data_IF_613160817519
#
_entry.id   IF_613160817519
#
_cell.length_a   1.000
_cell.length_b   1.000
_cell.length_c   1.000
_cell.angle_alpha   90.00
_cell.angle_beta   90.00
_cell.angle_gamma   90.00
#
_symmetry.space_group_name_H-M   'P 1'
#
loop_
_entity.id
_entity.type
_entity.pdbx_description
1 polymer ?
#
# COMPACT_ATOMS: atom_id res chain seq x y z
N UNK A 1 -24.56 -30.17 47.47
CA UNK A 1 -23.87 -29.88 46.24
C UNK A 1 -23.98 -29.58 45.02
N UNK A 2 -25.62 -29.89 44.38
CA UNK A 2 -26.30 -29.82 43.31
C UNK A 2 -26.34 -28.62 42.43
N UNK A 3 -26.86 -27.46 43.47
CA UNK A 3 -27.70 -26.11 42.92
C UNK A 3 -26.54 -24.96 42.11
N UNK A 4 -25.29 -25.23 42.60
CA UNK A 4 -24.48 -24.15 41.63
C UNK A 4 -23.51 -24.43 40.61
N UNK A 5 -24.09 -25.89 40.04
CA UNK A 5 -23.40 -26.10 38.15
C UNK A 5 -24.16 -25.43 37.63
N UNK A 6 -25.71 -25.27 37.53
CA UNK A 6 -26.78 -25.53 36.57
C UNK A 6 -26.54 -23.77 36.68
N UNK A 7 -26.73 -23.13 37.33
CA UNK A 7 -26.67 -21.53 36.65
C UNK A 7 -25.18 -21.01 35.93
N UNK A 8 -23.91 -21.79 36.47
CA UNK A 8 -23.33 -21.39 35.91
C UNK A 8 -23.48 -21.77 34.38
N UNK A 9 -23.89 -22.74 33.88
CA UNK A 9 -24.02 -23.27 32.18
C UNK A 9 -24.95 -22.72 31.70
N UNK A 10 -26.30 -22.31 32.78
CA UNK A 10 -27.10 -21.25 32.19
C UNK A 10 -26.87 -20.18 31.50
N UNK A 11 -25.85 -19.51 32.31
CA UNK A 11 -25.54 -17.74 32.41
C UNK A 11 -24.22 -17.98 31.07
N UNK A 12 -23.62 -19.58 30.62
CA UNK A 12 -22.73 -19.67 29.44
C UNK A 12 -23.58 -19.44 27.82
N UNK A 13 -24.67 -20.52 28.31
CA UNK A 13 -25.17 -20.74 27.37
C UNK A 13 -26.30 -19.65 26.78
N UNK A 14 -26.50 -18.85 27.86
CA UNK A 14 -27.10 -17.84 27.37
C UNK A 14 -26.51 -16.71 26.86
N UNK A 15 -25.07 -16.55 27.09
CA UNK A 15 -24.37 -15.60 26.61
C UNK A 15 -23.83 -16.29 25.19
N UNK A 16 -23.72 -17.27 25.30
CA UNK A 16 -23.56 -17.74 23.71
C UNK A 16 -24.62 -17.22 22.80
N UNK A 17 -26.08 -17.67 23.13
CA UNK A 17 -26.91 -17.67 22.38
C UNK A 17 -26.76 -15.67 21.86
N UNK A 18 -26.52 -15.01 23.07
CA UNK A 18 -26.50 -13.41 22.58
C UNK A 18 -25.58 -12.88 21.61
N UNK A 19 -24.42 -14.00 21.57
CA UNK A 19 -23.22 -13.80 20.99
C UNK A 19 -23.46 -14.48 19.22
N UNK A 20 -24.14 -15.06 19.10
CA UNK A 20 -24.83 -15.62 17.75
C UNK A 20 -25.81 -14.66 17.17
N UNK A 21 -26.55 -14.08 18.29
CA UNK A 21 -27.70 -13.03 17.54
C UNK A 21 -26.71 -11.59 17.59
N UNK A 22 -25.45 -11.34 17.60
CA UNK A 22 -24.75 -9.76 17.58
C UNK A 22 -23.84 -10.46 16.36
N UNK A 23 -23.37 -11.55 16.01
CA UNK A 23 -22.98 -11.80 15.07
C UNK A 23 -23.12 -11.74 13.03
N UNK A 24 -25.05 -11.80 13.55
CA UNK A 24 -25.88 -11.92 12.28
C UNK A 24 -25.82 -10.95 11.59
N UNK A 25 -25.76 -9.74 12.07
CA UNK A 25 -25.46 -8.33 11.01
C UNK A 25 -24.04 -8.33 10.99
N UNK A 26 -23.27 -8.66 10.40
CA UNK A 26 -22.04 -7.69 9.90
C UNK A 26 -22.40 -6.72 9.02
N UNK A 27 -22.17 -5.52 9.94
CA UNK A 27 -22.46 -4.27 8.95
C UNK A 27 -21.15 -4.43 8.26
N UNK A 28 -20.82 -3.95 6.92
CA UNK A 28 -19.24 -3.46 6.26
C UNK A 28 -18.41 -2.89 6.80
N UNK A 29 -17.10 -3.13 7.28
CA UNK A 29 -16.35 -2.22 8.47
C UNK A 29 -16.61 -0.78 7.81
N UNK A 30 -16.86 0.26 8.71
CA UNK A 30 -16.76 1.60 8.76
C UNK A 30 -15.19 1.56 8.82
N UNK A 31 -14.83 3.14 8.07
CA UNK A 31 -13.52 3.79 8.04
C UNK A 31 -13.70 4.91 8.94
N UNK A 32 -12.71 5.04 10.24
CA UNK A 32 -12.39 6.58 10.25
C UNK A 32 -11.33 6.94 9.25
N UNK A 33 -11.55 7.99 9.21
CA UNK A 33 -10.56 9.05 8.29
C UNK A 33 -9.77 10.03 8.85
N UNK A 34 -8.09 9.60 8.18
CA UNK A 34 -7.92 10.89 9.40
C UNK A 34 -7.25 11.44 7.80
N UNK A 35 -6.47 12.62 8.45
CA UNK A 35 -5.71 13.73 7.50
C UNK A 35 -4.54 13.16 7.42
N UNK A 36 -2.86 13.07 6.09
CA UNK A 36 -2.00 12.88 6.32
C UNK A 36 -1.27 13.89 5.71
N UNK A 37 0.02 14.56 6.83
CA UNK A 37 0.89 15.68 6.05
C UNK A 37 0.61 17.06 6.87
N UNK A 38 1.19 17.63 6.43
CA UNK A 38 1.66 19.08 7.14
C UNK A 38 0.32 19.88 7.24
N UNK A 39 -0.29 20.23 8.05
CA UNK A 39 -1.71 21.57 7.84
C UNK A 39 -0.99 22.35 7.11
N UNK A 40 -1.97 22.65 6.35
CA UNK A 40 -1.54 23.81 4.89
C UNK A 40 -1.87 25.10 5.62
N UNK A 41 -0.77 25.25 5.70
CA UNK A 41 -0.20 27.05 6.34
C UNK A 41 -0.91 28.31 5.20
N UNK A 42 -2.71 28.81 5.32
CA UNK A 42 -2.79 29.29 4.09
C UNK A 42 -2.18 30.12 3.79
N UNK A 43 -1.18 30.33 4.45
CA UNK A 43 -0.21 31.80 3.35
C UNK A 43 0.76 30.97 2.51
N UNK A 44 1.19 29.80 2.88
CA UNK A 44 2.89 29.09 2.05
C UNK A 44 2.19 27.81 0.96
N UNK A 45 0.96 27.32 1.48
CA UNK A 45 0.74 26.61 0.34
C UNK A 45 -0.56 26.77 -0.84
N UNK A 46 -0.54 27.74 -1.69
CA UNK A 46 -1.70 28.04 -2.31
C UNK A 46 -1.15 27.28 -3.49
N UNK A 47 0.31 26.65 -3.45
CA UNK A 47 0.58 25.80 -4.87
C UNK A 47 1.26 24.60 -4.99
N UNK A 48 0.76 23.72 -3.60
CA UNK A 48 1.33 22.43 -3.59
C UNK A 48 0.36 21.68 -4.20
N UNK A 49 1.12 21.12 -5.15
CA UNK A 49 -0.23 20.02 -5.57
C UNK A 49 0.66 18.43 -5.35
N UNK A 50 -0.18 17.66 -4.56
CA UNK A 50 0.14 16.18 -4.26
C UNK A 50 0.68 15.96 -5.71
N UNK A 51 1.63 15.41 -5.65
CA UNK A 51 2.40 14.44 -6.65
C UNK A 51 2.47 13.29 -6.81
N UNK A 52 2.94 12.63 -5.40
CA UNK A 52 2.74 11.34 -5.58
C UNK A 52 2.47 10.69 -4.29
N UNK A 53 1.71 9.60 -4.14
CA UNK A 53 1.42 8.63 -3.17
C UNK A 53 2.13 7.71 -2.81
N UNK A 54 3.52 7.32 -1.54
CA UNK A 54 3.97 6.72 -2.26
C UNK A 54 3.19 5.39 -1.77
N UNK A 55 3.33 5.32 -0.89
CA UNK A 55 2.87 3.52 0.47
C UNK A 55 2.47 4.00 1.55
N UNK A 56 1.99 2.83 2.12
CA UNK A 56 1.52 2.50 3.19
C UNK A 56 2.29 1.56 3.66
N UNK A 57 2.64 1.30 5.06
CA UNK A 57 3.18 0.10 5.98
C UNK A 57 2.07 -0.26 6.73
N UNK A 58 2.50 -1.73 7.59
CA UNK A 58 1.38 -2.19 8.59
C UNK A 58 1.94 -1.52 10.09
N UNK A 59 2.64 -0.52 10.56
CA UNK A 59 2.77 0.43 11.42
C UNK A 59 2.22 1.95 11.24
N UNK A 60 1.46 2.10 9.51
CA UNK A 60 0.66 3.51 9.57
C UNK A 60 1.28 4.33 8.97
N UNK A 61 2.55 3.83 8.59
CA UNK A 61 3.42 5.04 8.60
C UNK A 61 3.49 5.33 7.12
N UNK A 62 3.15 6.12 6.35
CA UNK A 62 3.27 6.56 5.14
C UNK A 62 3.85 7.57 4.07
N UNK A 63 5.04 7.14 3.02
CA UNK A 63 5.69 8.23 2.22
C UNK A 63 4.87 9.05 1.25
N UNK A 64 5.34 9.77 0.88
CA UNK A 64 4.56 10.75 0.05
C UNK A 64 5.36 11.65 -0.30
N UNK A 65 5.01 12.24 -1.70
CA UNK A 65 5.83 13.52 -1.94
C UNK A 65 4.91 14.43 -2.01
N UNK A 66 5.26 15.87 -2.60
CA UNK A 66 4.85 17.24 -2.71
C UNK A 66 5.36 17.92 -3.42
N UNK A 67 5.28 18.79 -4.35
CA UNK A 67 5.41 19.73 -5.10
C UNK A 67 5.79 21.19 -4.53
N UNK A 68 6.73 21.91 -4.25
CA UNK A 68 6.87 23.35 -3.78
C UNK A 68 7.43 23.66 -4.81
N UNK A 69 6.90 25.25 -4.89
CA UNK A 69 7.66 26.03 -6.19
C UNK A 69 8.85 26.42 -5.22
N UNK A 70 9.80 26.84 -6.49
CA UNK A 70 10.88 27.45 -6.13
C UNK A 70 11.27 28.85 -6.91
N UNK A 71 10.66 29.28 -7.09
CA UNK A 71 10.97 31.16 -7.19
C UNK A 71 12.34 31.34 -8.28
N UNK A 72 12.35 31.09 -9.54
CA UNK A 72 14.30 31.36 -10.00
C UNK A 72 14.23 32.56 -10.19
N UNK A 73 13.17 33.49 -10.78
CA UNK A 73 13.13 34.94 -10.88
C UNK A 73 11.60 35.49 -10.29
N UNK A 74 11.45 36.61 -10.27
CA UNK A 74 10.05 37.02 -10.20
C UNK A 74 9.06 36.73 -10.68
N UNK A 75 9.21 36.51 -12.42
CA UNK A 75 8.56 35.97 -13.03
C UNK A 75 8.49 34.43 -13.48
N UNK A 76 9.45 33.64 -13.25
CA UNK A 76 9.78 32.42 -13.38
C UNK A 76 9.92 31.63 -12.03
N UNK A 77 8.59 30.04 -12.04
CA UNK A 77 9.33 29.54 -10.99
C UNK A 77 9.42 28.10 -11.47
N UNK A 78 9.98 27.14 -10.65
CA UNK A 78 10.06 25.75 -10.89
C UNK A 78 9.61 24.61 -9.96
N UNK A 79 8.58 23.96 -10.18
CA UNK A 79 8.35 22.71 -9.09
C UNK A 79 9.15 22.08 -8.75
N UNK A 80 9.87 21.89 -7.73
CA UNK A 80 10.93 20.83 -7.00
C UNK A 80 9.98 20.00 -5.87
N UNK A 81 10.11 18.63 -6.07
CA UNK A 81 9.77 17.48 -5.38
C UNK A 81 10.37 16.91 -4.12
N UNK A 82 10.03 17.40 -2.78
CA UNK A 82 10.19 16.90 -1.84
C UNK A 82 9.69 15.32 -1.26
N UNK A 83 10.36 14.67 -0.66
CA UNK A 83 9.79 13.68 -0.13
C UNK A 83 9.62 12.85 1.40
N UNK A 84 8.61 12.29 1.93
CA UNK A 84 8.32 12.67 3.70
C UNK A 84 7.64 11.11 3.67
N UNK A 85 8.15 10.86 4.70
CA UNK A 85 7.39 10.04 5.62
C UNK A 85 6.34 10.80 6.48
N UNK A 86 5.35 10.28 6.72
CA UNK A 86 4.32 10.51 7.97
C UNK A 86 4.70 9.40 8.89
N UNK A 87 4.82 9.67 10.00
CA UNK A 87 4.77 8.98 11.55
C UNK A 87 3.53 9.30 12.02
N UNK A 88 3.27 8.35 13.15
CA UNK A 88 2.90 8.34 14.53
C UNK A 88 3.26 9.66 15.48
N UNK A 89 4.31 9.62 15.34
CA UNK A 89 5.31 11.05 16.01
C UNK A 89 5.11 11.93 15.16
N UNK A 90 5.17 12.20 13.63
CA UNK A 90 5.31 13.74 12.87
C UNK A 90 5.28 13.02 11.58
N UNK A 91 6.30 14.38 11.02
CA UNK A 91 6.75 14.43 9.48
C UNK A 91 8.00 14.20 9.59
N UNK A 92 8.68 13.22 8.83
CA UNK A 92 10.00 13.39 8.70
C UNK A 92 10.26 13.81 7.04
N UNK A 93 11.29 14.23 6.55
CA UNK A 93 11.53 14.82 5.26
C UNK A 93 12.45 13.53 5.21
N UNK A 94 12.41 13.02 4.06
CA UNK A 94 13.34 11.98 3.28
C UNK A 94 14.34 13.02 2.86
N UNK A 95 15.95 12.81 2.67
CA UNK A 95 17.21 14.33 2.50
C UNK A 95 17.06 13.50 0.76
N UNK A 96 17.08 14.54 0.21
CA UNK A 96 17.42 14.74 -1.47
C UNK A 96 18.82 13.64 -1.39
N UNK A 97 18.94 13.17 -2.60
CA UNK A 97 20.71 12.90 -2.92
C UNK A 97 21.48 13.40 -3.69
N UNK A 98 21.47 15.39 -2.94
CA UNK A 98 21.99 16.39 -3.55
C UNK A 98 20.93 16.94 -5.17
N UNK A 99 19.78 16.22 -5.36
CA UNK A 99 19.36 16.54 -6.49
C UNK A 99 18.18 17.58 -6.13
N UNK A 100 17.23 17.76 -7.08
CA UNK A 100 16.39 19.12 -6.97
C UNK A 100 14.88 18.46 -6.89
N UNK A 101 14.55 16.76 -6.51
CA UNK A 101 13.50 16.34 -6.57
C UNK A 101 13.81 14.97 -6.26
N UNK A 102 12.98 14.59 -5.14
CA UNK A 102 12.88 13.27 -5.08
C UNK A 102 11.80 12.55 -4.65
N UNK A 103 11.08 11.30 -5.63
CA UNK A 103 9.95 10.58 -5.38
C UNK A 103 9.89 9.73 -4.35
N UNK A 104 9.03 9.33 -3.19
CA UNK A 104 9.35 8.25 -2.40
C UNK A 104 8.17 7.19 -3.23
N UNK A 105 7.81 5.80 -3.65
CA UNK A 105 7.36 5.40 -4.27
C UNK A 105 6.89 4.06 -3.50
N UNK A 106 7.19 3.66 -2.23
CA UNK A 106 6.50 2.17 -1.74
C UNK A 106 7.62 2.94 -0.14
N UNK A 107 7.30 2.05 0.66
CA UNK A 107 7.21 2.01 2.59
C UNK A 107 6.97 0.56 3.14
N UNK A 108 8.50 -0.14 3.62
CA UNK A 108 8.21 -1.16 4.27
C UNK A 108 8.08 -0.83 5.62
N UNK A 109 7.37 -2.27 6.18
CA UNK A 109 7.57 -2.28 7.94
C UNK A 109 8.41 -2.04 8.60
N UNK A 110 9.55 -2.43 7.93
CA UNK A 110 10.95 -1.79 8.32
C UNK A 110 11.26 -0.70 8.77
N UNK A 111 10.24 0.61 7.67
CA UNK A 111 10.40 1.90 7.64
C UNK A 111 11.60 2.11 6.35
N UNK A 112 12.35 0.97 5.42
CA UNK A 112 13.05 1.58 4.48
C UNK A 112 11.59 2.01 3.36
N UNK A 113 11.92 3.14 2.85
CA UNK A 113 11.56 3.72 1.92
C UNK A 113 12.68 4.29 0.27
N UNK A 114 11.78 3.48 -0.76
CA UNK A 114 12.55 3.26 -1.66
C UNK A 114 11.81 4.34 -2.95
N UNK A 115 12.85 4.70 -4.08
CA UNK A 115 11.98 5.42 -5.08
C UNK A 115 12.67 5.93 -5.54
N UNK A 116 12.97 7.12 -6.50
CA UNK A 116 13.93 7.59 -7.22
C UNK A 116 13.79 9.33 -7.06
N UNK A 117 15.13 9.91 -7.01
CA UNK A 117 15.82 11.23 -7.34
C UNK A 117 16.30 11.67 -8.31
N UNK A 118 16.55 12.61 -8.47
CA UNK A 118 17.15 13.37 -9.55
C UNK A 118 19.01 13.49 -9.09
N UNK A 119 19.50 13.20 -9.98
CA UNK A 119 21.18 13.23 -10.03
C UNK A 119 21.43 14.50 -9.29
N UNK A 120 22.35 14.72 -8.44
CA UNK A 120 23.20 16.06 -8.41
C UNK A 120 23.78 16.31 -9.50
N UNK A 121 24.63 15.36 -10.04
CA UNK A 121 25.59 16.27 -11.66
C UNK A 121 23.99 16.41 -12.85
N UNK A 122 24.37 17.29 -13.24
CA UNK A 122 23.57 17.19 -15.07
C UNK A 122 24.84 16.60 -15.44
N UNK A 123 24.00 16.39 -17.11
CA UNK A 123 25.38 16.08 -18.43
C UNK A 123 24.44 16.63 -19.70
N UNK A 124 25.44 17.37 -20.88
CA UNK A 124 24.92 17.62 -21.85
C UNK A 124 24.40 16.46 -22.72
N UNK A 125 23.00 16.92 -23.14
CA UNK A 125 22.91 15.95 -24.30
C UNK A 125 23.34 15.67 -25.52
N UNK A 126 23.75 14.38 -25.72
CA UNK A 126 24.79 13.96 -26.94
C UNK A 126 23.87 14.31 -28.15
N UNK A 127 22.37 14.65 -28.03
CA UNK A 127 22.05 14.75 -29.47
C UNK A 127 21.12 16.14 -29.36
N UNK A 128 21.44 16.76 -28.18
CA UNK A 128 20.96 18.28 -28.13
C UNK A 128 21.88 19.27 -27.25
N UNK A 129 22.76 19.88 -28.00
CA UNK A 129 24.51 20.25 -27.08
C UNK A 129 23.84 21.33 -26.44
N UNK A 130 22.37 21.98 -26.19
CA UNK A 130 22.29 22.99 -25.58
C UNK A 130 21.11 22.35 -24.03
N UNK A 131 20.51 21.18 -24.55
CA UNK A 131 20.08 20.72 -23.08
C UNK A 131 21.02 20.05 -22.06
N UNK A 132 20.66 20.38 -20.79
CA UNK A 132 21.16 19.85 -19.49
C UNK A 132 20.21 18.59 -19.60
N UNK A 133 20.63 17.45 -19.10
CA UNK A 133 19.99 16.63 -18.39
C UNK A 133 20.41 15.93 -17.24
N UNK A 134 19.51 15.58 -16.49
CA UNK A 134 19.52 14.95 -14.86
C UNK A 134 19.62 13.60 -15.27
N UNK A 135 19.97 12.71 -14.97
CA UNK A 135 19.96 11.20 -14.40
C UNK A 135 18.75 11.21 -13.22
N UNK A 136 18.13 9.84 -13.74
CA UNK A 136 16.95 9.38 -12.22
C UNK A 136 18.03 8.32 -11.34
N UNK A 137 18.02 8.67 -10.35
CA UNK A 137 18.87 7.62 -9.77
C UNK A 137 17.73 6.85 -8.72
N UNK A 138 17.76 5.79 -8.47
CA UNK A 138 16.90 4.89 -7.48
C UNK A 138 18.03 5.03 -5.96
N UNK A 139 16.84 5.06 -4.86
CA UNK A 139 16.90 5.33 -3.84
C UNK A 139 16.40 4.67 -2.73
N UNK A 140 17.32 4.40 -1.70
CA UNK A 140 17.06 3.76 -0.06
C UNK A 140 16.79 4.51 0.57
N UNK A 141 16.22 4.91 1.86
CA UNK A 141 16.35 5.48 2.72
C UNK A 141 15.54 5.06 3.73
N UNK A 142 16.32 5.14 4.92
CA UNK A 142 16.12 4.45 6.40
C UNK A 142 16.02 5.88 7.44
N UNK A 143 14.81 5.69 8.05
CA UNK A 143 15.13 6.79 9.36
C UNK A 143 16.09 8.49 8.69
N UNK A 144 15.71 8.96 7.46
CA UNK A 144 16.25 9.88 6.89
C UNK A 144 17.74 9.68 6.58
N UNK A 145 18.34 8.64 6.25
CA UNK A 145 19.77 7.99 5.87
C UNK A 145 19.30 7.55 4.73
N UNK A 146 19.26 8.57 3.65
CA UNK A 146 19.31 8.30 1.70
C UNK A 146 20.69 7.85 1.37
N UNK A 147 20.67 6.49 0.92
CA UNK A 147 21.20 5.77 0.13
C UNK A 147 21.17 5.87 -1.50
N UNK A 148 21.97 6.46 -2.91
CA UNK A 148 21.60 6.30 -3.91
C UNK A 148 21.81 4.45 -3.88
N UNK A 149 21.08 3.68 -5.07
CA UNK A 149 21.29 3.07 -4.88
C UNK A 149 22.13 2.39 -6.72
N UNK A 150 23.39 1.91 -6.60
CA UNK A 150 24.30 2.16 -7.80
C UNK A 150 24.01 1.77 -9.11
N UNK A 151 23.86 1.97 -9.99
CA UNK A 151 23.67 0.83 -11.25
C UNK A 151 24.54 1.26 -12.34
N UNK A 152 24.76 0.09 -12.78
CA UNK A 152 25.54 0.30 -13.64
C UNK A 152 25.39 0.94 -15.11
N UNK A 153 24.61 2.01 -15.28
CA UNK A 153 24.44 2.62 -16.54
C UNK A 153 23.60 4.08 -15.81
N UNK A 154 24.28 5.22 -16.63
CA UNK A 154 24.12 6.14 -16.14
C UNK A 154 22.01 6.48 -17.26
N UNK A 155 21.17 7.37 -17.17
CA UNK A 155 20.23 7.80 -17.68
C UNK A 155 18.61 7.57 -16.39
N UNK A 156 17.99 7.07 -16.84
CA UNK A 156 16.46 6.88 -16.19
C UNK A 156 16.76 5.51 -15.08
N UNK A 157 16.72 5.18 -13.90
CA UNK A 157 16.76 4.38 -12.73
C UNK A 157 15.64 4.84 -11.90
N UNK A 158 14.57 3.78 -11.16
CA UNK A 158 13.67 3.88 -10.45
C UNK A 158 13.80 2.71 -9.38
N UNK A 159 13.64 2.76 -8.14
CA UNK A 159 13.37 1.68 -7.33
C UNK A 159 11.78 2.15 -7.08
N UNK A 160 11.19 0.79 -7.44
CA UNK A 160 9.38 0.76 -7.73
C UNK A 160 8.98 0.23 -6.18
N UNK A 161 9.41 -0.56 -5.65
CA UNK A 161 8.98 -1.25 -4.37
C UNK A 161 10.07 -2.13 -3.60
N UNK A 162 9.63 -2.75 -2.55
CA UNK A 162 10.37 -3.12 -1.77
C UNK A 162 9.45 -4.24 -0.62
N UNK A 163 10.25 -5.19 -0.41
CA UNK A 163 9.45 -6.09 0.98
C UNK A 163 10.16 -6.18 2.09
N UNK A 164 9.88 -6.75 3.24
CA UNK A 164 10.29 -7.10 4.62
C UNK A 164 11.52 -7.77 5.20
N UNK A 165 12.16 -8.59 3.71
CA UNK A 165 13.29 -8.65 3.79
C UNK A 165 14.64 -7.58 3.20
N UNK A 166 13.95 -6.65 3.28
CA UNK A 166 14.90 -5.27 2.41
C UNK A 166 15.65 -5.94 0.98
N UNK A 167 14.97 -6.43 -0.28
CA UNK A 167 14.89 -6.70 -1.22
C UNK A 167 14.30 -5.93 -1.78
N UNK A 168 14.62 -4.74 -2.88
CA UNK A 168 14.29 -3.52 -3.56
C UNK A 168 14.29 -3.81 -4.83
N UNK A 169 13.45 -3.53 -5.63
CA UNK A 169 12.89 -3.91 -7.14
C UNK A 169 12.67 -2.84 -8.07
N UNK A 170 13.12 -2.81 -9.24
CA UNK A 170 12.58 -1.41 -10.33
C UNK A 170 13.34 -1.56 -11.11
N UNK A 171 13.54 -0.34 -12.13
CA UNK A 171 14.09 -0.02 -14.09
C UNK A 171 14.92 0.84 -13.27
N UNK A 172 16.23 0.36 -14.98
CA UNK A 172 16.91 1.10 -15.17
C UNK A 172 17.63 0.94 -16.17
N UNK A 173 17.98 1.57 -16.86
CA UNK A 173 18.61 2.06 -18.00
C UNK A 173 19.60 1.18 -18.14
N UNK A 174 19.77 0.11 -19.20
CA UNK A 174 20.74 -0.63 -19.85
C UNK A 174 21.06 -0.82 -21.25
N UNK A 175 22.11 -1.11 -21.59
CA UNK A 175 22.89 -1.01 -23.18
C UNK A 175 21.60 -1.57 -24.30
N UNK A 176 20.68 -2.45 -23.70
CA UNK A 176 19.97 -2.85 -24.80
C UNK A 176 18.60 -2.44 -24.22
N UNK A 177 18.18 -1.01 -23.89
CA UNK A 177 16.83 -0.34 -23.26
C UNK A 177 16.78 -0.95 -21.60
N UNK A 178 15.91 -0.49 -21.11
CA UNK A 178 15.28 -0.58 -19.83
C UNK A 178 15.53 -2.42 -19.59
N UNK A 179 16.13 -2.32 -18.05
CA UNK A 179 15.81 -3.67 -17.27
C UNK A 179 15.73 -3.84 -15.72
N UNK A 180 14.97 -4.68 -15.31
CA UNK A 180 14.41 -5.18 -14.23
C UNK A 180 16.02 -5.14 -13.83
N UNK A 181 15.91 -4.84 -12.23
CA UNK A 181 16.75 -5.40 -11.21
C UNK A 181 16.59 -5.14 -10.13
N UNK A 182 16.71 -6.30 -9.38
CA UNK A 182 17.04 -6.73 -7.65
C UNK A 182 18.24 -6.09 -7.12
N UNK A 183 17.86 -5.19 -5.88
CA UNK A 183 18.95 -4.84 -5.05
C UNK A 183 18.61 -4.86 -3.72
N UNK A 184 19.68 -5.81 -2.99
CA UNK A 184 19.74 -5.33 -1.56
C UNK A 184 20.64 -4.88 -0.73
N UNK A 185 21.11 -4.57 0.74
CA UNK A 185 22.45 -3.82 1.44
C UNK A 185 23.55 -5.35 1.19
N UNK A 186 22.85 -6.58 1.65
CA UNK A 186 24.06 -7.71 1.06
C UNK A 186 24.10 -8.22 0.42
N UNK A 187 23.23 -8.10 -1.08
CA UNK A 187 23.65 -9.44 -2.35
C UNK A 187 24.33 -7.45 -3.09
N UNK A 188 24.00 -6.43 -3.47
CA UNK A 188 24.01 -5.46 -4.11
C UNK A 188 23.09 -5.44 -5.16
N UNK A 189 23.60 -4.73 -6.20
CA UNK A 189 23.03 -4.67 -7.49
C UNK A 189 23.00 -5.56 -8.61
N UNK A 190 21.73 -6.45 -8.48
CA UNK A 190 21.50 -7.23 -9.69
C UNK A 190 20.87 -7.33 -10.69
N UNK A 191 21.30 -7.41 -12.15
CA UNK A 191 20.34 -7.40 -13.24
C UNK A 191 19.72 -8.24 -13.10
N UNK A 192 18.44 -8.17 -13.45
CA UNK A 192 17.42 -8.96 -14.22
C UNK A 192 17.29 -9.65 -15.62
N UNK A 193 17.67 -8.35 -16.40
CA UNK A 193 17.29 -8.12 -17.92
C UNK A 193 16.18 -7.67 -18.63
N UNK A 194 16.42 -7.58 -20.03
CA UNK A 194 14.68 -6.97 -20.33
C UNK A 194 14.33 -7.96 -20.57
N UNK A 195 14.49 -9.14 -20.35
CA UNK A 195 13.50 -10.58 -20.95
C UNK A 195 13.04 -10.65 -22.71
N UNK A 196 13.54 -9.77 -23.06
CA UNK A 196 13.70 -9.80 -24.98
C UNK A 196 12.34 -8.72 -25.10
N UNK A 197 11.80 -7.83 -24.30
CA UNK A 197 10.96 -6.74 -24.31
C UNK A 197 11.25 -5.71 -24.66
N UNK A 198 10.72 -4.48 -25.87
CA UNK A 198 10.64 -3.00 -25.61
C UNK A 198 10.56 -2.08 -24.81
N UNK A 199 9.66 -2.82 -23.91
CA UNK A 199 9.28 -1.38 -23.03
C UNK A 199 8.77 -2.56 -21.59
N UNK A 200 9.77 -2.06 -20.59
CA UNK A 200 9.53 -2.83 -19.15
C UNK A 200 9.37 -2.37 -18.14
N UNK A 201 8.09 -2.16 -17.32
CA UNK A 201 8.06 -1.68 -15.97
C UNK A 201 7.94 -2.81 -14.61
N UNK A 202 9.01 -2.58 -13.57
CA UNK A 202 9.03 -3.28 -12.54
C UNK A 202 7.36 -3.01 -11.64
N UNK A 203 7.10 -3.09 -11.46
CA UNK A 203 5.70 -2.97 -10.67
C UNK A 203 5.48 -3.13 -8.75
N UNK A 204 5.87 -4.36 -8.45
CA UNK A 204 5.70 -4.74 -7.30
C UNK A 204 6.59 -6.22 -6.81
N UNK A 205 6.48 -6.10 -5.73
CA UNK A 205 7.80 -7.21 -4.82
C UNK A 205 6.78 -7.81 -3.81
N UNK A 206 6.47 -8.86 -3.51
CA UNK A 206 5.70 -9.79 -2.20
C UNK A 206 6.93 -10.55 -1.19
N UNK A 207 6.43 -10.82 -0.19
CA UNK A 207 7.23 -11.41 0.82
C UNK A 207 7.64 -12.85 0.26
N UNK A 208 7.81 -13.06 -0.47
CA UNK A 208 8.60 -14.71 -1.53
C UNK A 208 9.05 -14.28 -2.66
N UNK A 209 9.76 -12.96 -2.65
CA UNK A 209 10.75 -12.09 -3.17
C UNK A 209 9.75 -12.73 -5.18
N UNK A 210 8.28 -12.87 -5.17
CA UNK A 210 7.61 -12.83 -6.44
C UNK A 210 8.00 -11.67 -7.11
N UNK A 211 8.38 -11.10 -7.89
CA UNK A 211 8.31 -9.39 -8.84
C UNK A 211 7.53 -9.63 -9.59
N UNK A 212 6.28 -8.83 -9.51
CA UNK A 212 5.11 -8.44 -10.71
C UNK A 212 5.94 -7.71 -11.54
N UNK A 213 5.98 -7.83 -12.83
CA UNK A 213 6.37 -6.79 -13.86
C UNK A 213 5.50 -6.72 -15.03
N UNK A 214 5.31 -5.75 -15.39
CA UNK A 214 5.15 -5.64 -17.07
C UNK A 214 5.75 -5.18 -18.29
N UNK A 215 5.39 -6.31 -19.28
CA UNK A 215 6.25 -6.17 -20.53
C UNK A 215 5.49 -6.10 -21.33
N UNK A 216 6.25 -5.46 -22.52
CA UNK A 216 5.17 -4.56 -23.49
C UNK A 216 6.53 -5.34 -25.22
N UNK A 217 6.02 -5.82 -26.06
CA UNK A 217 6.69 -5.78 -27.20
C UNK A 217 6.41 -4.67 -28.15
N UNK A 218 7.26 -5.44 -29.36
CA UNK A 218 7.64 -4.42 -30.32
C UNK A 218 6.39 -4.21 -31.42
N UNK A 219 5.59 -5.55 -31.46
CA UNK A 219 4.65 -5.48 -32.31
C UNK A 219 2.99 -5.01 -32.41
N UNK A 220 2.71 -3.87 -33.00
CA UNK A 220 1.19 -3.10 -33.60
C UNK A 220 0.77 -4.54 -33.72
N UNK A 221 -0.48 -5.38 -33.34
CA UNK A 221 -1.64 -5.19 -34.44
C UNK A 221 -2.46 -4.95 -34.01
N UNK A 222 -2.56 -4.14 -35.95
CA UNK A 222 -3.81 -3.83 -36.56
C UNK A 222 -5.14 -4.49 -36.35
N UNK A 223 -5.68 -3.60 -35.45
CA UNK A 223 -7.41 -4.12 -35.77
C UNK A 223 -8.22 -3.06 -36.35
N UNK A 224 -8.33 -3.47 -37.35
CA UNK A 224 -9.65 -2.30 -38.03
C UNK A 224 -8.16 -0.71 -38.36
N UNK A 225 -8.92 0.20 -38.15
CA UNK A 225 -8.11 1.58 -38.10
C UNK A 225 -7.78 2.67 -37.23
N UNK A 226 -7.46 1.53 -35.95
CA UNK A 226 -6.73 1.92 -35.04
C UNK A 226 -5.73 1.50 -34.54
N UNK A 227 -4.56 2.31 -33.95
CA UNK A 227 -3.28 1.99 -33.74
C UNK A 227 -3.91 1.47 -32.05
N UNK A 228 -3.46 0.22 -31.70
CA UNK A 228 -3.44 -0.19 -30.17
C UNK A 228 -2.27 -0.39 -30.01
N UNK A 229 -1.90 -0.22 -28.66
CA UNK A 229 -0.80 -0.70 -27.65
C UNK A 229 -0.93 -2.50 -27.48
N UNK A 230 0.16 -2.76 -28.11
CA UNK A 230 -0.43 -4.33 -28.15
C UNK A 230 0.84 -5.06 -26.94
N UNK A 231 0.21 -5.93 -26.50
CA UNK A 231 1.27 -6.64 -25.99
C UNK A 231 1.32 -6.39 -24.34
N UNK A 232 0.86 -5.63 -24.08
CA UNK A 232 1.64 -5.16 -22.54
C UNK A 232 0.75 -6.37 -21.20
N UNK A 233 1.62 -7.08 -21.13
CA UNK A 233 1.44 -8.61 -20.46
C UNK A 233 1.96 -8.63 -18.50
N UNK A 234 1.02 -8.86 -17.90
CA UNK A 234 1.61 -9.04 -16.50
C UNK A 234 2.28 -10.52 -16.67
N UNK A 235 3.51 -10.14 -15.74
CA UNK A 235 4.06 -11.61 -15.65
C UNK A 235 4.39 -11.37 -14.24
N UNK A 236 4.49 -12.59 -13.35
CA UNK A 236 5.31 -12.49 -11.87
C UNK A 236 6.59 -13.39 -12.48
N UNK A 237 8.05 -12.59 -12.17
CA UNK A 237 9.09 -13.74 -11.75
C UNK A 237 9.58 -13.63 -10.89
N UNK A 238 10.04 -15.10 -10.51
CA UNK A 238 10.53 -15.60 -9.47
C UNK A 238 11.74 -16.65 -9.95
N UNK A 239 13.35 -15.83 -9.10
CA UNK A 239 14.36 -16.61 -9.51
C UNK A 239 14.99 -17.59 -10.67
N UNK A 240 14.43 -16.21 -11.70
CA UNK A 240 14.83 -17.09 -13.50
C UNK A 240 13.24 -17.96 -14.13
N UNK A 241 12.43 -18.02 -12.99
CA UNK A 241 11.08 -18.68 -13.59
C UNK A 241 10.31 -17.69 -13.80
N UNK A 242 9.42 -17.55 -14.99
CA UNK A 242 8.48 -16.34 -15.26
C UNK A 242 7.20 -17.16 -15.65
N UNK A 243 5.79 -16.52 -15.05
CA UNK A 243 4.91 -17.31 -14.57
C UNK A 243 3.92 -16.10 -15.53
N UNK A 244 3.39 -16.32 -16.54
CA UNK A 244 2.34 -15.25 -17.06
C UNK A 244 1.06 -14.86 -16.34
N UNK A 245 0.76 -14.22 -16.23
CA UNK A 245 -1.09 -13.27 -15.48
C UNK A 245 -1.74 -14.02 -16.79
N UNK A 246 -2.37 -14.60 -17.21
CA UNK A 246 -3.37 -14.69 -18.39
C UNK A 246 -4.10 -13.26 -19.10
N UNK A 247 -3.94 -13.26 -20.11
CA UNK A 247 -4.93 -11.88 -20.61
C UNK A 247 -5.75 -13.12 -21.28
N UNK A 248 -6.83 -12.19 -20.98
CA UNK A 248 -8.51 -12.62 -21.56
C UNK A 248 -8.49 -12.34 -22.61
N UNK A 249 -9.26 -12.48 -23.87
CA UNK A 249 -9.70 -12.24 -25.65
C UNK A 249 -8.86 -11.22 -26.26
N UNK A 250 -8.57 -10.36 -25.59
CA UNK A 250 -7.55 -9.08 -26.39
C UNK A 250 -6.82 -9.15 -25.84
N UNK A 251 -6.27 -9.94 -25.31
CA UNK A 251 -4.62 -9.98 -24.63
C UNK A 251 -3.75 -9.04 -23.77
N UNK A 252 -4.27 -8.26 -23.61
CA UNK A 252 -3.87 -7.12 -22.45
C UNK A 252 -4.08 -6.56 -20.84
N UNK A 253 -3.24 -7.01 -20.11
CA UNK A 253 -3.40 -7.06 -18.78
C UNK A 253 -2.27 -5.76 -18.09
N UNK A 254 -2.96 -5.00 -17.28
CA UNK A 254 -2.16 -4.33 -16.23
C UNK A 254 -1.64 -4.54 -15.43
N UNK A 255 -0.97 -4.82 -14.83
CA UNK A 255 -0.58 -5.64 -13.14
C UNK A 255 -0.76 -4.54 -11.90
N UNK A 256 -1.17 -4.31 -10.75
CA UNK A 256 -1.45 -3.81 -10.55
C UNK A 256 -0.39 -3.68 -8.79
N UNK A 257 -0.63 -4.57 -8.66
CA UNK A 257 -0.21 -5.37 -6.89
C UNK A 257 -0.20 -6.85 -7.18
N UNK A 258 0.43 -7.22 -5.89
CA UNK A 258 0.73 -8.63 -5.68
C UNK A 258 0.99 -8.92 -3.95
N UNK A 259 0.23 -10.37 -3.42
CA UNK A 259 0.22 -10.12 -2.49
C UNK A 259 1.21 -11.77 -1.90
N UNK A 260 1.19 -11.37 -0.96
CA UNK A 260 2.17 -12.92 -0.23
C UNK A 260 1.75 -14.05 -0.32
N UNK A 261 0.31 -14.50 -1.11
CA UNK A 261 -0.30 -15.33 -1.47
C UNK A 261 -0.15 -15.52 -2.93
N UNK A 262 0.39 -14.40 -3.49
CA UNK A 262 0.72 -14.56 -5.02
C UNK A 262 -0.37 -14.50 -5.92
N UNK A 263 -1.35 -13.62 -5.16
CA UNK A 263 -2.84 -12.94 -5.70
C UNK A 263 -2.51 -11.86 -6.55
N UNK A 264 -2.56 -11.83 -7.35
CA UNK A 264 -2.33 -10.28 -8.68
C UNK A 264 -3.57 -9.52 -8.95
N UNK A 265 -3.65 -8.51 -9.03
CA UNK A 265 -5.00 -7.76 -9.21
C UNK A 265 -4.54 -6.67 -9.69
N UNK A 266 -5.76 -5.81 -10.60
CA UNK A 266 -4.88 -4.62 -11.75
C UNK A 266 -6.50 -4.53 -12.66
N UNK A 267 -5.74 -4.23 -13.82
CA UNK A 267 -7.28 -3.90 -15.36
C UNK A 267 -6.60 -4.49 -16.36
N UNK A 268 -7.54 -5.10 -16.87
CA UNK A 268 -7.71 -5.88 -18.64
C UNK A 268 -8.78 -4.83 -19.24
N UNK A 269 -8.23 -5.23 -20.55
CA UNK A 269 -9.36 -4.98 -21.66
C UNK A 269 -10.17 -5.74 -22.09
N UNK A 270 -11.60 -5.46 -21.67
CA UNK A 270 -12.58 -6.53 -22.06
C UNK A 270 -12.69 -5.82 -23.62
N UNK A 271 -12.94 -5.07 -24.29
CA UNK A 271 -13.01 -5.34 -25.46
C UNK A 271 -12.01 -3.75 -26.18
N UNK A 272 -11.80 -4.26 -27.67
CA UNK A 272 -10.81 -3.26 -28.53
C UNK A 272 -11.31 -1.75 -27.86
N UNK A 273 -10.24 -1.41 -26.92
CA UNK A 273 -10.56 0.36 -27.20
C UNK A 273 -11.90 1.19 -26.27
N UNK A 274 -12.69 0.20 -25.26
CA UNK A 274 -13.60 1.12 -24.89
C UNK A 274 -14.36 0.49 -23.51
N UNK A 275 -13.74 -0.76 -23.07
CA UNK A 275 -14.11 -0.97 -21.65
C UNK A 275 -12.55 -1.57 -20.95
N UNK A 276 -12.44 -1.31 -19.72
CA UNK A 276 -11.13 -1.84 -18.93
C UNK A 276 -12.24 -2.11 -17.91
N UNK A 277 -11.92 -3.44 -17.42
CA UNK A 277 -12.26 -3.96 -15.99
C UNK A 277 -11.32 -4.53 -15.28
N UNK A 278 -11.46 -4.16 -13.85
CA UNK A 278 -10.96 -5.09 -12.66
C UNK A 278 -10.67 -6.51 -12.78
N UNK A 279 -9.74 -7.33 -12.18
CA UNK A 279 -9.23 -8.62 -11.93
C UNK A 279 -9.12 -8.69 -10.77
N UNK A 280 -9.04 -9.68 -10.53
CA UNK A 280 -7.82 -10.75 -9.63
C UNK A 280 -7.49 -12.04 -10.46
N UNK A 281 -6.20 -12.35 -10.25
CA UNK A 281 -5.41 -13.70 -10.84
C UNK A 281 -4.49 -14.35 -9.44
N UNK A 282 -4.99 -15.68 -9.41
CA UNK A 282 -4.20 -16.71 -8.90
C UNK A 282 -4.00 -17.74 -9.54
N UNK A 283 -2.83 -18.24 -9.23
CA UNK A 283 -2.69 -19.97 -10.09
C UNK A 283 -3.55 -21.10 -10.14
N UNK A 284 -4.49 -20.99 -8.75
CA UNK A 284 -5.01 -22.08 -7.76
C UNK A 284 -6.59 -22.11 -8.66
N UNK A 285 -6.75 -20.44 -8.29
CA UNK A 285 -8.51 -20.30 -8.82
C UNK A 285 -8.62 -19.95 -10.62
N UNK A 286 -7.67 -19.14 -10.99
CA UNK A 286 -7.44 -18.61 -12.24
C UNK A 286 -8.02 -17.33 -12.26
N UNK A 287 -7.80 -16.86 -13.53
CA UNK A 287 -8.65 -15.27 -14.14
C UNK A 287 -9.80 -15.12 -13.76
N UNK A 288 -10.30 -14.27 -12.99
CA UNK A 288 -12.01 -13.70 -12.63
C UNK A 288 -11.87 -11.99 -12.93
N UNK A 289 -12.96 -12.09 -13.75
CA UNK A 289 -13.35 -10.20 -14.16
C UNK A 289 -13.84 -10.00 -12.59
N UNK A 290 -13.41 -8.80 -11.89
CA UNK A 290 -14.20 -7.95 -11.15
C UNK A 290 -14.88 -6.89 -11.79
N UNK A 291 -15.17 -6.57 -12.53
CA UNK A 291 -15.89 -5.17 -13.40
C UNK A 291 -17.15 -5.77 -13.23
N UNK A 292 -17.82 -4.49 -13.69
CA UNK A 292 -19.14 -4.66 -13.64
C UNK A 292 -19.35 -3.78 -15.38
N UNK A 293 -20.68 -4.26 -15.96
CA UNK A 293 -21.22 -4.19 -17.44
C UNK A 293 -21.23 -2.63 -17.86
N UNK A 294 -20.40 -1.91 -18.68
CA UNK A 294 -20.34 -0.48 -19.47
C UNK A 294 -19.79 -0.39 -18.15
N UNK A 295 -18.92 -0.81 -17.35
CA UNK A 295 -18.13 0.25 -16.17
C UNK A 295 -16.84 0.31 -16.19
N UNK A 296 -15.82 1.51 -16.66
CA UNK A 296 -14.50 1.01 -16.74
C UNK A 296 -14.01 1.07 -14.91
N UNK A 297 -13.05 0.41 -14.65
CA UNK A 297 -12.61 -0.16 -13.10
C UNK A 297 -11.24 -0.86 -13.56
N UNK A 298 -10.91 -0.57 -12.37
CA UNK A 298 -8.88 -1.18 -12.05
C UNK A 298 -9.06 -1.35 -10.93
N UNK A 299 -8.36 -2.29 -10.08
CA UNK A 299 -8.16 -2.36 -9.01
C UNK A 299 -6.93 -1.59 -8.71
N UNK A 300 -6.16 -1.38 -7.92
CA UNK A 300 -4.77 -0.48 -7.41
C UNK A 300 -3.86 -1.43 -6.34
N UNK A 301 -4.36 -2.08 -5.61
CA UNK A 301 -4.19 -2.61 -4.50
C UNK A 301 -4.63 -3.82 -4.17
N UNK A 302 -3.91 -4.73 -3.04
CA UNK A 302 -4.57 -5.74 -2.15
C UNK A 302 -3.66 -6.33 -1.07
N UNK A 303 -3.97 -6.26 -0.04
CA UNK A 303 -3.60 -6.78 1.33
C UNK A 303 -3.59 -8.49 1.07
N UNK A 304 -3.13 -9.03 2.16
CA UNK A 304 -2.42 -10.27 2.36
C UNK A 304 -3.85 -11.13 2.95
N UNK A 305 -5.10 -10.39 3.36
CA UNK A 305 -6.58 -11.27 3.89
C UNK A 305 -7.43 -11.15 2.38
N UNK A 306 -6.83 -10.63 1.58
CA UNK A 306 -7.49 -10.34 -0.01
C UNK A 306 -8.51 -9.51 -0.37
N UNK A 307 -8.71 -8.38 0.49
CA UNK A 307 -9.18 -6.93 0.37
C UNK A 307 -8.46 -6.08 -0.42
N UNK A 308 -9.22 -6.16 -1.70
CA UNK A 308 -8.87 -5.46 -2.64
C UNK A 308 -9.68 -3.61 -2.93
N UNK A 309 -9.05 -2.44 -3.19
CA UNK A 309 -8.99 -1.04 -3.43
C UNK A 309 -9.14 -1.43 -5.09
N UNK A 310 -9.49 -0.55 -5.46
CA UNK A 310 -9.60 0.47 -6.88
C UNK A 310 -10.10 1.32 -6.90
N UNK A 311 -10.38 2.02 -8.02
CA UNK A 311 -11.06 2.59 -8.79
C UNK A 311 -12.58 2.63 -9.91
N UNK A 312 -13.89 3.19 -10.37
CA UNK A 312 -14.52 2.63 -11.62
C UNK A 312 -14.98 4.02 -12.35
N UNK A 313 -15.39 4.03 -13.41
CA UNK A 313 -16.24 5.11 -13.74
C UNK A 313 -17.26 5.33 -12.82
N UNK A 314 -17.38 6.65 -12.93
CA UNK A 314 -19.00 7.13 -11.73
C UNK A 314 -19.17 8.21 -12.92
N UNK A 315 -20.42 7.70 -13.02
CA UNK A 315 -21.72 8.70 -14.10
C UNK A 315 -21.80 9.95 -13.44
N UNK A 316 -21.34 10.53 -12.01
CA UNK A 316 -21.76 11.49 -11.30
C UNK A 316 -20.34 13.14 -11.42
N UNK A 317 -19.01 11.54 -11.20
CA UNK A 317 -18.29 12.63 -11.21
C UNK A 317 -16.42 12.07 -11.32
N UNK A 318 -16.30 10.89 -12.24
CA UNK A 318 -15.42 10.74 -13.17
C UNK A 318 -15.06 9.63 -12.07
N UNK A 319 -13.82 8.91 -12.11
CA UNK A 319 -13.46 8.02 -10.53
C UNK A 319 -13.99 8.07 -9.76
N UNK A 320 -14.45 6.98 -9.21
CA UNK A 320 -14.90 6.46 -7.69
C UNK A 320 -13.82 5.24 -6.59
N UNK A 321 -13.32 5.61 -5.63
CA UNK A 321 -12.84 4.31 -5.28
C UNK A 321 -13.45 3.00 -5.02
N UNK A 322 -13.19 2.15 -4.74
CA UNK A 322 -13.96 1.28 -3.93
C UNK A 322 -13.07 0.39 -3.51
N UNK A 323 -13.99 -0.68 -2.70
CA UNK A 323 -13.21 -1.53 -1.63
C UNK A 323 -14.03 -2.65 -2.27
N UNK A 324 -13.43 -3.85 -2.08
CA UNK A 324 -14.09 -5.20 -2.83
C UNK A 324 -13.26 -6.50 -2.06
N UNK A 325 -14.59 -6.96 -1.43
CA UNK A 325 -14.01 -8.57 -0.73
C UNK A 325 -14.73 -9.64 -1.59
N UNK A 326 -14.77 -10.82 -1.10
CA UNK A 326 -15.25 -11.49 -1.73
C UNK A 326 -16.97 -12.18 -1.03
N UNK A 327 -16.89 -11.50 -0.14
CA UNK A 327 -18.06 -11.59 0.72
C UNK A 327 -19.02 -10.54 0.34
N UNK A 328 -18.49 -8.86 0.54
CA UNK A 328 -19.31 -8.02 0.36
C UNK A 328 -19.76 -7.92 -1.17
N UNK A 329 -18.94 -8.06 -2.17
CA UNK A 329 -18.55 -7.80 -3.49
C UNK A 329 -17.69 -6.60 -3.40
N UNK A 330 -18.08 -5.15 -4.55
CA UNK A 330 -17.67 -3.75 -4.88
C UNK A 330 -18.39 -3.27 -3.71
N UNK A 331 -18.09 -2.17 -3.20
CA UNK A 331 -18.64 -1.35 -2.26
C UNK A 331 -17.61 0.30 -2.63
N UNK A 332 -18.58 0.93 -2.50
CA UNK A 332 -17.95 2.03 -2.58
C UNK A 332 -17.22 3.27 -1.22
N UNK A 333 -15.92 3.69 -1.54
CA UNK A 333 -15.73 3.51 -0.54
C UNK A 333 -16.19 4.81 0.54
N UNK A 334 -17.01 6.27 -0.27
CA UNK A 334 -17.38 7.10 0.24
C UNK A 334 -18.90 6.55 1.25
N UNK A 335 -19.17 5.54 0.93
CA UNK A 335 -20.17 4.76 1.49
C UNK A 335 -19.92 3.97 2.68
N UNK A 336 -18.35 4.19 2.74
CA UNK A 336 -17.79 2.95 4.45
C UNK A 336 -17.43 3.99 5.15
N UNK A 337 -17.47 5.47 4.73
CA UNK A 337 -16.68 6.25 6.04
C UNK A 337 -17.59 6.68 7.49
N UNK A 338 -16.73 6.95 7.94
CA UNK A 338 -17.46 8.12 9.52
C UNK A 338 -18.19 9.45 9.31
N UNK A 339 -17.25 9.78 8.13
CA UNK A 339 -18.03 11.27 8.20
C UNK A 339 -17.61 11.71 6.21
N UNK A 340 -18.33 11.15 5.53
CA UNK A 340 -18.98 11.41 4.38
C UNK A 340 -19.16 13.09 4.06
N UNK A 341 -19.80 13.86 4.76
CA UNK A 341 -19.70 15.09 4.55
C UNK A 341 -19.03 16.34 4.79
N UNK A 342 -17.84 15.53 5.25
CA UNK A 342 -16.24 15.93 4.96
C UNK A 342 -15.76 16.13 4.02
N UNK A 343 -16.00 15.74 2.98
CA UNK A 343 -15.59 15.46 1.58
C UNK A 343 -16.35 16.01 0.27
N UNK A 344 -15.67 16.08 -0.60
CA UNK A 344 -16.50 16.57 -1.47
C UNK A 344 -16.95 15.74 -2.84
N UNK A 345 -15.69 14.66 -2.59
CA UNK A 345 -15.16 13.69 -2.98
C UNK A 345 -14.25 13.04 -3.03
N UNK A 346 -13.99 11.34 -3.03
CA UNK A 346 -12.93 10.74 -2.78
C UNK A 346 -11.80 10.17 -4.34
N UNK A 347 -10.99 10.39 -4.32
CA UNK A 347 -10.61 10.86 -5.93
C UNK A 347 -9.64 9.34 -6.22
N UNK A 348 -8.68 8.96 -5.19
CA UNK A 348 -8.09 7.45 -5.31
C UNK A 348 -8.65 6.71 -4.10
N UNK A 349 -8.02 5.48 -3.89
CA UNK A 349 -7.56 4.25 -3.08
C UNK A 349 -5.99 4.22 -3.72
N UNK A 350 -5.05 4.41 -2.83
CA UNK A 350 -3.83 4.38 -3.70
C UNK A 350 -2.95 3.19 -2.72
N UNK A 351 -3.44 2.45 -1.96
CA UNK A 351 -2.53 1.35 -1.39
C UNK A 351 -3.14 0.65 0.10
N UNK A 352 -3.47 -0.14 0.77
CA UNK A 352 -4.07 -1.00 1.77
C UNK A 352 -3.14 -1.74 2.31
N UNK A 353 -2.72 -1.56 3.45
CA UNK A 353 -2.38 -2.37 4.45
C UNK A 353 -2.90 -3.69 4.73
N UNK A 354 -2.09 -4.54 5.45
CA UNK A 354 -2.98 -5.92 6.18
C UNK A 354 -3.60 -5.46 7.61
N UNK A 355 -3.42 -4.32 7.74
CA UNK A 355 -4.47 -3.85 8.92
C UNK A 355 -6.13 -3.42 8.37
N UNK A 356 -5.86 -3.64 6.92
CA UNK A 356 -7.04 -2.75 6.19
C UNK A 356 -6.96 -1.72 6.32
N UNK A 357 -6.25 -0.48 6.82
CA UNK A 357 -6.10 0.93 6.39
C UNK A 357 -5.35 1.10 4.78
N UNK A 358 -6.78 2.09 4.40
CA UNK A 358 -6.62 2.76 2.83
C UNK A 358 -5.67 3.89 3.30
N UNK A 359 -4.66 3.99 2.37
CA UNK A 359 -4.77 5.14 1.64
C UNK A 359 -5.10 5.88 0.71
N UNK A 360 -5.16 7.22 1.11
CA UNK A 360 -5.95 7.69 -0.60
C UNK A 360 -6.02 8.87 -0.59
N UNK A 361 -6.29 9.44 -1.72
CA UNK A 361 -6.10 11.15 -1.83
C UNK A 361 -7.55 11.30 -2.02
N UNK A 362 -8.22 12.07 -1.49
CA UNK A 362 -9.41 13.25 -2.09
C UNK A 362 -9.71 14.80 -1.61
N UNK A 363 -10.61 15.07 -2.32
CA UNK A 363 -11.17 16.76 -1.78
C UNK A 363 -11.96 17.08 -0.38
N UNK A 364 -11.34 17.35 0.04
CA UNK A 364 -12.50 18.37 1.12
C UNK A 364 -13.50 19.02 0.92
N UNK A 365 -14.66 19.44 1.90
CA UNK A 365 -15.58 20.31 1.71
C UNK A 365 -15.05 22.06 1.62
N UNK A 366 -13.68 22.05 2.33
CA UNK A 366 -12.96 23.45 2.77
C UNK A 366 -12.65 23.89 1.24
N UNK A 367 -13.43 25.81 1.38
CA UNK A 367 -12.36 26.35 0.17
C UNK A 367 -11.22 25.96 -0.24
N UNK A 368 -10.13 25.49 0.56
CA UNK A 368 -8.28 26.24 0.18
C UNK A 368 -8.00 25.15 0.61
N UNK A 369 -6.74 24.26 0.67
CA UNK A 369 -6.88 23.20 -0.23
C UNK A 369 -7.62 22.41 0.12
N UNK A 370 -8.38 22.01 -1.22
CA UNK A 370 -9.64 20.53 -1.03
C UNK A 370 -8.81 19.32 -1.30
N UNK A 371 -8.19 19.15 -2.13
CA UNK A 371 -7.39 18.16 -2.16
C UNK A 371 -6.19 17.41 -0.69
N UNK A 372 -6.87 16.15 -0.19
CA UNK A 372 -6.02 15.80 0.88
C UNK A 372 -5.63 14.66 0.25
N UNK A 373 -4.25 14.12 0.92
CA UNK A 373 -3.84 12.80 1.34
C UNK A 373 -4.95 12.33 2.65
N UNK A 374 -5.14 11.34 2.95
CA UNK A 374 -6.10 10.51 4.20
C UNK A 374 -5.66 8.97 4.27
N UNK A 375 -5.58 8.83 5.35
CA UNK A 375 -5.68 7.46 6.15
C UNK A 375 -6.83 7.14 6.68
N UNK A 376 -7.91 6.08 5.81
CA UNK A 376 -8.91 5.62 6.44
C UNK A 376 -8.64 4.00 6.72
N UNK A 377 -8.77 4.09 8.47
CA UNK A 377 -8.41 3.12 9.35
C UNK A 377 -9.96 2.06 9.68
N UNK A 378 -9.91 1.01 9.52
CA UNK A 378 -10.93 0.53 10.04
C UNK A 378 -11.71 0.58 11.41
N UNK A 379 -13.02 0.62 11.36
CA UNK A 379 -12.94 0.97 13.14
C UNK A 379 -13.86 -0.61 13.39
N UNK A 380 -13.07 -1.18 14.56
CA UNK A 380 -13.76 -2.35 14.89
C UNK A 380 -15.12 -2.69 15.12
N UNK A 381 -15.43 -3.35 14.58
CA UNK A 381 -17.32 -3.99 14.54
C UNK A 381 -17.57 -3.19 16.36
N UNK A 382 -18.29 -3.28 16.88
CA UNK A 382 -19.04 -3.07 18.33
C UNK A 382 -18.95 -4.62 19.26
N UNK A 383 -19.14 -5.85 18.02
CA UNK A 383 -19.11 -7.02 18.73
C UNK A 383 -17.64 -7.42 18.89
N UNK A 384 -17.00 -6.97 18.15
CA UNK A 384 -14.69 -6.98 18.42
C UNK A 384 -14.88 -6.78 19.75
N UNK A 385 -15.13 -5.01 20.02
CA UNK A 385 -14.61 -4.84 20.70
C UNK A 385 -15.24 -4.66 22.11
N UNK A 386 -16.17 -5.61 22.37
CA UNK A 386 -17.63 -6.29 23.35
C UNK A 386 -16.15 -8.11 23.98
N UNK A 387 -15.96 -8.44 22.68
CA UNK A 387 -15.19 -9.72 22.55
C UNK A 387 -14.26 -9.17 23.27
N UNK A 388 -13.25 -8.36 22.86
CA UNK A 388 -11.98 -7.72 23.34
C UNK A 388 -12.37 -7.77 25.08
N UNK A 389 -13.19 -6.63 25.41
CA UNK A 389 -13.63 -6.55 26.65
C UNK A 389 -13.99 -8.24 27.74
N UNK A 390 -14.62 -8.71 27.02
CA UNK A 390 -14.86 -9.95 28.02
C UNK A 390 -13.59 -10.45 27.93
N UNK A 391 -12.51 -10.79 26.96
CA UNK A 391 -11.33 -11.65 27.24
C UNK A 391 -10.90 -10.98 27.95
N UNK A 392 -10.45 -9.43 28.01
CA UNK A 392 -9.76 -8.72 28.94
C UNK A 392 -10.30 -8.80 30.38
N UNK A 393 -11.75 -9.20 30.69
CA UNK A 393 -12.31 -9.39 32.18
C UNK A 393 -11.99 -11.10 32.43
N UNK A 394 -11.99 -12.14 31.47
CA UNK A 394 -11.93 -13.06 31.74
C UNK A 394 -10.64 -13.59 32.29
N UNK A 395 -9.39 -13.07 31.83
CA UNK A 395 -7.88 -13.30 32.04
C UNK A 395 -7.93 -12.57 33.16
N UNK A 396 -8.29 -11.33 33.66
CA UNK A 396 -8.17 -10.56 34.78
C UNK A 396 -9.08 -11.25 35.71
N UNK A 397 -9.79 -12.13 36.05
CA UNK A 397 -10.30 -12.87 36.72
C UNK A 397 -9.71 -13.96 37.40
N UNK A 398 -9.26 -14.64 35.93
CA UNK A 398 -8.47 -15.55 35.97
C UNK A 398 -7.43 -15.50 36.82
N UNK A 399 -6.47 -14.42 36.74
CA UNK A 399 -5.36 -13.78 37.31
C UNK A 399 -5.75 -13.73 38.55
N UNK A 400 -7.32 -12.88 39.24
CA UNK A 400 -7.05 -13.07 40.48
C UNK A 400 -7.62 -13.78 40.91
N UNK A 401 -7.69 -15.04 40.68
CA UNK A 401 -8.04 -16.67 41.02
C UNK A 401 -6.65 -17.34 41.41
N UNK A 402 -5.76 -16.75 40.49
CA UNK A 402 -4.47 -17.79 40.79
C UNK A 402 -3.75 -16.84 41.59
N UNK A 403 -3.64 -16.00 41.56
CA UNK A 403 -3.18 -15.29 42.76
C UNK A 403 -3.81 -15.58 44.15
N UNK A 404 -5.24 -15.49 44.52
CA UNK A 404 -5.59 -16.20 45.74
C UNK A 404 -5.37 -17.16 46.06
N UNK A 405 -5.10 -18.01 44.99
CA UNK A 405 -4.68 -19.80 45.56
C UNK A 405 -3.72 -19.82 46.14
N UNK A 406 -2.41 -19.10 45.27
CA UNK A 406 -0.94 -18.40 45.85
C UNK A 406 -0.73 -18.28 47.01
N UNK A 407 -1.54 -17.38 47.28
CA UNK A 407 -1.60 -16.91 48.73
C UNK A 407 -2.28 -17.98 49.74
N UNK A 408 -2.83 -18.60 49.28
CA UNK A 408 -3.40 -19.81 50.50
C UNK A 408 -2.19 -20.86 50.40
N UNK A 409 -1.13 -21.21 49.80
CA UNK A 409 -0.33 -22.38 50.09
C UNK A 409 0.97 -21.68 50.27
N UNK A 410 1.22 -20.99 51.18
CA UNK A 410 2.20 -20.79 51.74
C UNK A 410 2.73 -21.50 53.42
N UNK A 411 3.22 -22.17 54.03
CA UNK A 411 3.22 -23.00 55.05
C UNK A 411 3.96 -21.74 56.08
N UNK A 412 3.23 -21.57 57.26
CA UNK A 412 3.89 -20.65 58.60
C UNK A 412 4.91 -21.89 58.97
N UNK A 413 5.84 -21.75 59.17
CA UNK A 413 6.84 -23.05 59.33
C UNK A 413 7.44 -21.97 60.78
N UNK A 414 6.65 -22.55 62.06
CA UNK A 414 7.28 -21.68 63.31
C UNK A 414 8.30 -22.92 63.45
N UNK A 415 9.59 -22.10 63.68
CA UNK A 415 10.77 -22.56 64.72
C UNK A 415 10.72 -21.92 65.94
N UNK A 416 10.39 -23.01 66.80
CA UNK A 416 10.79 -22.39 68.08
C UNK A 416 11.75 -23.44 68.73
N UNK A 417 13.23 -22.36 69.18
CA UNK A 417 14.54 -22.82 69.93
C UNK A 417 15.25 -21.71 69.44
N UNK A 418 16.33 -20.96 70.39
CA UNK A 418 16.47 -21.38 72.15
C UNK A 418 17.18 -19.87 72.42
N UNK A 419 16.93 -19.24 73.34
CA UNK A 419 18.19 -18.50 74.15
C UNK A 419 17.41 -18.97 75.38
N UNK A 420 18.41 -19.42 76.35
CA UNK A 420 18.37 -19.69 77.83
C UNK A 420 19.88 -18.37 78.32
N UNK A 421 19.56 -18.37 79.22
CA UNK A 421 20.53 -17.41 80.20
C UNK A 421 20.18 -15.73 80.61
N UNK A 422 19.86 -15.08 81.65
CA UNK A 422 20.05 -15.21 82.89
C UNK A 422 18.90 -15.60 84.02
#
# INVERSE_FOLDING_TARGET
MSNKQSRSSQTLSSALILISALSSATAAPRYRIELIGPEPNRELFQSVGIQSVGGLNNRGEVAFSYNRPIQITPTASRSVSDSFVSTATGVVSILDLGGQSAHALDITDSGLVVGAASSADSHISPILPNVELRDTEPFVSQYGHTIAIPTPERGFAVASAANNLGEVVGSASGSNGRTAFKWSEFEGYTDLGNFGVEYLDVIDINERSDILLQLRGRENLLYGDSYYYNGTQTVIYNNGSITQVPSPEFGITNGSAINDQGVVVGGFATKPGKEWHAFIWDEKNGFRDLGFEDEDSGASDINNSGVIIGSYESSYQGYAPFVYTEQDGRQRLIDLIDNPEGWSWLEAAVDINDRGQILGIGRTTDPLPNTRIYLATPIPEPSTLIMCLLVSLLFNKAYRHRSADMVKKTPVALNKRQVRRA
#
